data_IF_718572141991
#
_entry.id   IF_718572141991
#
_cell.length_a   1.000
_cell.length_b   1.000
_cell.length_c   1.000
_cell.angle_alpha   90.00
_cell.angle_beta   90.00
_cell.angle_gamma   90.00
#
_symmetry.space_group_name_H-M   'P 1'
#
loop_
_entity.id
_entity.type
_entity.pdbx_description
1 polymer ?
#
# COMPACT_ATOMS: atom_id res chain seq x y z
N UNK A 1 31.22 78.89 -19.38
CA UNK A 1 31.64 80.02 -18.23
C UNK A 1 31.88 79.14 -17.54
N UNK A 2 33.18 79.05 -16.77
CA UNK A 2 33.24 79.07 -15.47
C UNK A 2 32.57 78.44 -14.26
N UNK A 3 33.04 77.53 -13.45
CA UNK A 3 32.81 77.76 -11.90
C UNK A 3 31.54 77.65 -10.75
N UNK A 4 32.26 77.04 -10.00
CA UNK A 4 32.10 76.64 -8.50
C UNK A 4 31.06 75.40 -8.12
N UNK A 5 30.91 75.07 -6.86
CA UNK A 5 32.26 74.62 -6.44
C UNK A 5 31.67 73.60 -4.96
N UNK A 6 32.20 72.21 -4.70
CA UNK A 6 32.19 72.03 -3.57
C UNK A 6 32.14 72.15 -2.55
N UNK A 7 30.84 71.90 -1.49
CA UNK A 7 31.32 71.98 -0.27
C UNK A 7 30.34 70.51 0.38
N UNK A 8 30.98 69.86 1.09
CA UNK A 8 31.29 69.26 2.14
C UNK A 8 31.22 69.95 3.83
N UNK A 9 30.39 69.14 4.59
CA UNK A 9 30.58 67.85 5.55
C UNK A 9 29.41 67.58 6.09
N UNK A 10 29.25 66.39 6.22
CA UNK A 10 29.61 65.29 7.55
C UNK A 10 28.42 65.59 8.88
N UNK A 11 27.08 64.96 8.82
CA UNK A 11 26.23 64.45 9.88
C UNK A 11 24.81 64.38 9.64
N UNK A 12 24.49 62.66 9.72
CA UNK A 12 24.21 62.22 10.87
C UNK A 12 23.96 60.56 10.38
N UNK A 13 25.26 59.78 10.69
CA UNK A 13 25.18 58.35 11.44
C UNK A 13 24.51 58.40 12.61
N UNK A 14 23.80 57.60 12.62
CA UNK A 14 22.99 56.75 13.67
C UNK A 14 21.71 56.76 13.91
N UNK A 15 20.89 55.77 13.85
CA UNK A 15 20.04 54.93 14.69
C UNK A 15 19.15 53.73 13.50
N UNK A 16 19.42 53.04 13.52
CA UNK A 16 18.69 51.59 12.59
C UNK A 16 19.58 50.29 12.53
N UNK A 17 19.61 49.59 13.35
CA UNK A 17 19.91 48.35 13.51
C UNK A 17 20.38 48.04 14.92
N UNK A 18 18.56 47.71 15.56
CA UNK A 18 18.57 46.59 16.88
C UNK A 18 16.54 46.57 17.03
N UNK A 19 16.32 46.05 15.98
CA UNK A 19 14.39 45.33 16.44
C UNK A 19 14.34 44.72 14.88
N UNK A 20 15.58 43.12 14.61
CA UNK A 20 14.75 42.18 13.74
C UNK A 20 15.49 41.34 14.41
N UNK A 21 15.51 40.52 15.20
CA UNK A 21 15.68 38.91 15.89
C UNK A 21 15.05 38.39 16.71
N UNK A 22 14.57 38.83 17.26
CA UNK A 22 13.90 37.95 18.49
C UNK A 22 12.55 37.91 18.43
N UNK A 23 12.15 37.14 16.93
CA UNK A 23 10.59 36.88 16.65
C UNK A 23 10.95 35.21 16.20
N UNK A 24 11.98 35.35 15.24
CA UNK A 24 12.07 34.29 14.36
C UNK A 24 12.50 32.48 14.95
N UNK A 25 11.94 32.44 16.38
CA UNK A 25 12.04 30.95 17.18
C UNK A 25 11.30 30.47 17.30
N UNK A 26 10.16 31.21 18.00
CA UNK A 26 8.97 30.52 18.72
C UNK A 26 8.10 29.80 17.84
N UNK A 27 7.73 30.21 16.59
CA UNK A 27 6.62 29.93 15.97
C UNK A 27 6.53 28.68 14.93
N UNK A 28 7.31 28.46 15.26
CA UNK A 28 8.02 27.09 14.40
C UNK A 28 7.37 25.14 14.83
N UNK A 29 6.62 25.75 15.89
CA UNK A 29 5.67 24.17 16.78
C UNK A 29 4.67 24.76 16.89
N UNK A 30 3.62 24.30 16.01
CA UNK A 30 2.35 24.34 15.52
C UNK A 30 1.67 24.44 14.55
N UNK A 31 2.01 24.12 13.28
CA UNK A 31 1.55 23.37 12.12
C UNK A 31 1.78 21.90 11.86
N UNK A 32 2.36 20.98 12.32
CA UNK A 32 1.72 20.08 12.26
C UNK A 32 0.62 19.41 11.87
N UNK A 33 -0.70 19.57 10.86
CA UNK A 33 -1.60 19.49 10.83
C UNK A 33 -1.24 17.53 12.13
N UNK A 34 -2.68 17.59 12.99
CA UNK A 34 -2.78 16.61 13.38
C UNK A 34 -3.16 15.59 12.21
N UNK A 35 -2.40 14.43 12.40
CA UNK A 35 -2.62 13.29 12.06
C UNK A 35 -4.27 13.04 11.50
N UNK A 36 -4.89 13.01 10.29
CA UNK A 36 -6.25 12.84 10.56
C UNK A 36 -6.42 11.50 10.73
N UNK A 37 -7.20 11.20 12.07
CA UNK A 37 -7.33 10.33 12.72
C UNK A 37 -8.63 9.51 11.92
N UNK A 38 -8.70 8.55 11.69
CA UNK A 38 -10.17 7.52 10.70
C UNK A 38 -10.73 8.47 11.84
N UNK A 39 -12.29 8.29 10.87
CA UNK A 39 -13.48 8.48 11.76
C UNK A 39 -14.04 7.35 12.83
N UNK A 40 -14.64 7.44 13.63
CA UNK A 40 -15.08 6.19 14.61
C UNK A 40 -15.45 4.93 14.11
N UNK A 41 -15.05 4.20 14.38
CA UNK A 41 -15.47 3.11 13.86
C UNK A 41 -16.52 2.70 13.50
N UNK A 42 -16.96 2.25 12.55
CA UNK A 42 -18.42 1.58 12.40
C UNK A 42 -18.67 0.76 12.97
N UNK A 43 -20.32 0.87 13.72
CA UNK A 43 -20.79 -0.68 14.32
C UNK A 43 -20.26 -2.07 14.01
N UNK A 44 -19.85 -2.93 15.17
CA UNK A 44 -19.52 -4.21 15.00
C UNK A 44 -20.56 -5.07 14.16
N UNK A 45 -19.52 -5.52 13.14
CA UNK A 45 -20.73 -6.32 11.77
C UNK A 45 -21.03 -5.38 10.69
N UNK A 46 -20.85 -4.30 10.48
CA UNK A 46 -20.91 -3.17 9.09
C UNK A 46 -19.82 -3.09 8.27
N UNK A 47 -18.82 -3.19 8.63
CA UNK A 47 -17.29 -3.40 8.13
C UNK A 47 -16.74 -5.11 7.99
N UNK A 48 -16.88 -5.67 7.21
CA UNK A 48 -16.28 -7.32 7.27
C UNK A 48 -14.95 -7.19 8.07
N UNK A 49 -15.17 -7.97 8.39
CA UNK A 49 -13.38 -8.45 9.71
C UNK A 49 -12.28 -8.88 8.49
N UNK A 50 -12.89 -9.27 7.22
CA UNK A 50 -11.86 -9.10 5.66
C UNK A 50 -10.80 -8.13 5.97
N UNK A 51 -11.31 -6.73 5.94
CA UNK A 51 -10.35 -5.23 6.09
C UNK A 51 -9.76 -5.36 7.33
N UNK A 52 -9.69 -6.41 8.35
CA UNK A 52 -8.98 -6.31 9.68
C UNK A 52 -9.16 -5.25 10.49
N UNK A 53 -8.41 -5.14 11.39
CA UNK A 53 -8.21 -3.81 12.33
C UNK A 53 -8.88 -2.23 12.10
N UNK A 54 -9.72 -1.35 12.24
CA UNK A 54 -9.47 -0.22 11.81
C UNK A 54 -9.18 0.62 12.72
N UNK A 55 -7.15 0.29 12.65
CA UNK A 55 -6.33 1.39 13.51
C UNK A 55 -6.15 2.45 12.96
N UNK A 56 -5.89 3.04 13.50
CA UNK A 56 -5.42 4.76 12.90
C UNK A 56 -4.51 4.93 11.72
N UNK A 57 -3.16 4.09 11.42
CA UNK A 57 -2.11 4.42 11.02
C UNK A 57 -1.19 3.97 10.36
N UNK A 58 -1.95 2.45 9.59
CA UNK A 58 -1.45 1.61 8.98
C UNK A 58 -2.55 0.66 7.85
N UNK A 59 -2.40 0.50 6.56
CA UNK A 59 -3.25 0.16 5.67
C UNK A 59 -2.98 -1.37 6.12
N UNK A 60 -4.59 -2.30 5.93
CA UNK A 60 -4.27 -3.43 5.99
C UNK A 60 -3.26 -4.65 4.90
N UNK A 61 -2.35 -4.91 5.48
CA UNK A 61 -1.13 -5.96 4.48
C UNK A 61 -1.57 -7.18 5.23
N UNK A 62 -1.51 -7.78 4.21
CA UNK A 62 -1.01 -9.38 4.64
C UNK A 62 -1.17 -10.45 3.17
N UNK A 63 -0.11 -11.57 3.42
CA UNK A 63 -0.05 -12.46 2.93
C UNK A 63 -1.35 -13.14 1.78
N UNK A 64 -1.24 -13.72 0.79
CA UNK A 64 -2.49 -14.60 0.32
C UNK A 64 -2.05 -16.06 1.26
N UNK A 65 -2.63 -16.55 0.86
CA UNK A 65 -2.81 -18.14 1.26
C UNK A 65 -2.80 -19.23 -0.14
N UNK A 66 -1.88 -20.12 -0.89
CA UNK A 66 -0.65 -19.13 -0.40
C UNK A 66 0.10 -18.01 -0.83
N UNK A 67 0.92 -17.90 -0.33
CA UNK A 67 1.97 -16.50 -0.38
C UNK A 67 2.90 -17.14 -1.51
N UNK A 68 3.44 -18.17 -1.78
CA UNK A 68 4.30 -18.47 -3.23
C UNK A 68 3.77 -19.82 -3.42
N UNK A 69 3.75 -19.57 -4.66
CA UNK A 69 3.13 -20.36 -5.81
C UNK A 69 3.40 -20.55 -6.79
N UNK A 70 4.09 -21.20 -7.89
CA UNK A 70 3.81 -21.90 -9.26
C UNK A 70 2.74 -21.66 -10.22
N UNK A 71 2.89 -20.53 -11.33
CA UNK A 71 1.54 -20.97 -11.97
C UNK A 71 1.59 -20.10 -13.74
N UNK A 72 0.90 -21.23 -14.50
CA UNK A 72 1.59 -20.73 -15.71
C UNK A 72 2.67 -20.44 -16.45
N UNK A 73 3.67 -20.97 -15.71
CA UNK A 73 4.86 -20.67 -15.97
C UNK A 73 5.50 -19.49 -15.27
N UNK A 74 5.08 -18.98 -14.35
CA UNK A 74 5.42 -17.84 -13.54
C UNK A 74 5.89 -18.25 -12.08
N UNK A 75 6.47 -18.04 -11.44
CA UNK A 75 6.93 -18.33 -10.23
C UNK A 75 6.73 -16.98 -9.09
N UNK A 76 5.80 -17.12 -8.51
CA UNK A 76 5.11 -15.78 -7.73
C UNK A 76 5.93 -15.62 -6.18
N UNK A 77 7.20 -15.13 -5.77
CA UNK A 77 7.86 -15.41 -4.51
C UNK A 77 6.73 -14.70 -3.53
N UNK A 78 5.69 -14.09 -3.83
CA UNK A 78 4.95 -13.32 -2.60
C UNK A 78 3.55 -12.99 -3.70
N UNK A 79 2.61 -13.48 -2.90
CA UNK A 79 1.52 -12.69 -2.95
C UNK A 79 1.05 -11.96 -1.69
N UNK A 80 0.41 -10.83 -1.58
CA UNK A 80 -0.01 -9.69 -0.86
C UNK A 80 -1.92 -9.24 -0.88
N UNK A 81 -2.03 -9.02 -0.06
CA UNK A 81 -3.86 -7.80 -0.47
C UNK A 81 -3.23 -7.19 0.42
N UNK A 82 -4.02 -5.98 0.06
CA UNK A 82 -3.99 -4.40 1.26
C UNK A 82 -5.32 -3.79 0.74
N UNK A 83 -5.79 -3.08 1.91
CA UNK A 83 -7.03 -2.22 1.51
C UNK A 83 -6.42 -1.53 2.96
N UNK A 84 -7.63 -0.12 2.38
CA UNK A 84 -7.39 0.82 3.65
C UNK A 84 -7.78 0.93 4.93
N UNK A 85 -6.98 1.68 6.13
CA UNK A 85 -7.54 1.39 7.12
C UNK A 85 -8.37 2.36 7.64
N UNK A 86 -8.90 2.86 6.61
CA UNK A 86 -10.20 3.74 7.85
C UNK A 86 -11.31 3.94 6.49
N UNK A 87 -12.28 2.84 6.65
CA UNK A 87 -13.65 2.60 6.24
C UNK A 87 -14.60 2.61 7.33
N UNK A 88 -15.60 3.25 6.77
CA UNK A 88 -17.05 3.96 7.05
C UNK A 88 -18.03 3.38 6.78
N UNK A 89 -19.25 3.06 7.49
CA UNK A 89 -20.40 2.42 6.80
C UNK A 89 -20.95 2.77 5.71
N UNK A 90 -20.72 3.82 4.89
CA UNK A 90 -20.93 4.99 4.17
C UNK A 90 -20.14 4.75 2.55
N UNK A 91 -19.12 4.19 2.26
CA UNK A 91 -17.75 3.36 1.41
C UNK A 91 -18.75 2.58 0.62
N UNK A 92 -19.09 2.86 -0.50
CA UNK A 92 -20.11 1.91 -0.83
C UNK A 92 -19.07 1.08 -1.80
N UNK A 93 -17.70 0.99 -1.76
CA UNK A 93 -16.59 0.02 -1.74
C UNK A 93 -15.57 1.27 -1.91
N UNK A 94 -14.48 -0.68 -1.41
CA UNK A 94 -13.39 -0.66 -0.67
C UNK A 94 -12.17 -0.79 -1.38
N UNK A 95 -11.04 0.09 -2.39
CA UNK A 95 -10.03 -0.43 -3.27
C UNK A 95 -9.49 -0.98 -2.62
N UNK A 96 -9.52 -3.09 -2.95
CA UNK A 96 -8.54 -4.04 -2.54
C UNK A 96 -7.52 -4.36 -3.33
N UNK A 97 -6.26 -4.05 -3.11
CA UNK A 97 -5.00 -4.52 -4.15
C UNK A 97 -4.66 -5.67 -3.80
N UNK A 98 -4.51 -6.70 -4.39
CA UNK A 98 -3.70 -8.00 -4.83
C UNK A 98 -2.57 -7.68 -5.58
N UNK A 99 -1.14 -7.99 -4.91
CA UNK A 99 0.25 -7.69 -5.25
C UNK A 99 0.53 -9.04 -5.61
N UNK A 100 1.37 -9.15 -6.63
CA UNK A 100 2.22 -10.50 -7.04
C UNK A 100 3.87 -10.03 -7.41
N UNK A 101 4.72 -10.12 -6.45
CA UNK A 101 6.49 -10.39 -6.62
C UNK A 101 6.69 -11.75 -7.43
N UNK A 102 7.19 -11.46 -8.99
CA UNK A 102 7.71 -12.05 -9.13
C UNK A 102 9.51 -12.70 -9.04
N UNK A 103 9.60 -13.75 -9.01
CA UNK A 103 11.09 -14.54 -8.81
C UNK A 103 12.04 -14.17 -9.64
N UNK A 104 13.14 -13.52 -9.47
CA UNK A 104 14.24 -12.65 -10.13
C UNK A 104 14.26 -13.07 -11.88
N UNK A 105 14.69 -14.68 -11.84
CA UNK A 105 14.80 -15.77 -12.98
C UNK A 105 13.37 -15.21 -14.42
N UNK A 106 12.55 -14.09 -13.95
CA UNK A 106 11.36 -13.95 -14.57
C UNK A 106 11.98 -12.90 -15.41
N UNK A 107 11.88 -12.69 -16.36
CA UNK A 107 12.56 -12.10 -17.35
C UNK A 107 11.29 -10.78 -17.84
N UNK A 108 10.10 -11.10 -18.28
CA UNK A 108 8.99 -10.65 -18.31
C UNK A 108 7.59 -10.39 -17.50
N UNK A 109 7.14 -9.10 -17.23
CA UNK A 109 5.71 -9.32 -16.48
C UNK A 109 4.92 -10.57 -17.08
N UNK A 110 4.07 -10.32 -15.84
CA UNK A 110 2.67 -11.38 -16.41
C UNK A 110 1.97 -10.34 -17.20
N UNK A 111 1.58 -10.96 -18.25
CA UNK A 111 0.26 -9.92 -19.53
C UNK A 111 -1.01 -9.56 -18.50
N UNK A 112 -1.15 -8.26 -18.65
CA UNK A 112 -2.19 -7.48 -18.25
C UNK A 112 -3.31 -8.61 -18.69
N UNK A 113 -3.21 -8.69 -20.01
CA UNK A 113 -4.96 -9.73 -20.07
C UNK A 113 -5.36 -10.73 -19.71
N UNK A 114 -4.23 -11.78 -19.23
CA UNK A 114 -4.10 -12.60 -18.39
C UNK A 114 -4.43 -12.53 -17.54
N UNK A 115 -4.37 -11.00 -15.98
CA UNK A 115 -4.59 -10.75 -14.80
C UNK A 115 -6.07 -9.66 -14.71
N UNK A 116 -6.42 -9.35 -16.35
CA UNK A 116 -7.96 -8.95 -16.01
C UNK A 116 -9.09 -10.27 -16.23
N UNK A 117 -8.59 -11.33 -16.36
CA UNK A 117 -9.46 -12.88 -15.88
C UNK A 117 -9.40 -13.16 -14.29
N UNK A 118 -8.87 -12.32 -13.54
CA UNK A 118 -8.62 -12.77 -12.42
C UNK A 118 -10.72 -12.38 -11.72
N UNK A 119 -10.89 -13.02 -10.65
CA UNK A 119 -11.90 -12.78 -10.10
C UNK A 119 -11.77 -12.88 -8.67
N UNK A 120 -12.53 -12.07 -7.65
CA UNK A 120 -12.89 -12.44 -6.26
C UNK A 120 -13.90 -13.03 -5.90
N UNK A 121 -14.45 -13.57 -5.01
CA UNK A 121 -15.35 -14.24 -4.53
C UNK A 121 -15.49 -14.25 -3.00
N UNK A 122 -16.74 -14.33 -2.82
CA UNK A 122 -16.75 -14.12 -1.15
C UNK A 122 -17.66 -15.38 -0.83
N UNK A 123 -17.90 -15.96 0.63
CA UNK A 123 -18.51 -16.82 1.29
C UNK A 123 -19.81 -17.37 0.96
N UNK A 124 -20.47 -15.66 0.04
CA UNK A 124 -21.95 -16.10 -0.53
C UNK A 124 -22.04 -16.31 -2.18
N UNK A 125 -20.58 -16.53 -2.75
CA UNK A 125 -20.70 -16.81 -3.84
C UNK A 125 -21.24 -15.31 -4.75
N UNK A 126 -20.79 -13.80 -4.20
CA UNK A 126 -21.08 -13.25 -5.07
C UNK A 126 -19.46 -12.75 -5.40
N UNK A 127 -19.18 -12.00 -6.58
CA UNK A 127 -17.82 -12.12 -7.07
C UNK A 127 -17.58 -10.85 -8.41
N UNK A 128 -16.44 -10.30 -8.08
CA UNK A 128 -15.79 -8.95 -8.87
C UNK A 128 -14.91 -9.05 -9.54
N UNK A 129 -14.91 -7.98 -10.38
CA UNK A 129 -13.78 -8.29 -11.66
C UNK A 129 -12.73 -7.27 -11.11
N UNK A 130 -11.02 -7.09 -11.83
CA UNK A 130 -10.65 -6.30 -11.64
C UNK A 130 -10.83 -5.00 -12.47
N UNK A 131 -10.54 -3.98 -11.67
CA UNK A 131 -11.19 -2.52 -11.96
C UNK A 131 -9.61 -2.01 -12.70
N UNK A 132 -8.64 -1.94 -12.04
CA UNK A 132 -6.77 -2.00 -12.71
C UNK A 132 -6.29 -2.94 -12.65
N UNK A 133 -5.49 -3.03 -13.45
CA UNK A 133 -4.51 -4.00 -13.49
C UNK A 133 -2.83 -3.35 -14.31
N UNK A 134 -2.02 -3.49 -13.14
CA UNK A 134 -0.90 -2.66 -13.23
C UNK A 134 0.04 -3.52 -13.28
N UNK A 135 1.51 -4.08 -14.34
CA UNK A 135 2.59 -4.44 -14.69
C UNK A 135 3.61 -3.31 -14.42
N UNK A 136 4.56 -4.22 -13.58
CA UNK A 136 6.10 -3.51 -14.35
C UNK A 136 6.86 -4.47 -14.63
N UNK A 137 7.83 -4.47 -15.60
CA UNK A 137 8.99 -5.09 -15.86
C UNK A 137 10.15 -4.81 -14.90
N UNK A 138 10.70 -5.70 -14.79
CA UNK A 138 11.93 -5.89 -13.90
C UNK A 138 13.10 -4.74 -14.49
N UNK A 139 13.94 -4.12 -13.76
CA UNK A 139 15.13 -3.18 -14.67
C UNK A 139 16.10 -3.86 -14.10
N UNK A 140 16.68 -3.87 -15.43
CA UNK A 140 18.45 -4.95 -15.34
C UNK A 140 19.39 -3.99 -14.40
N UNK A 141 20.18 -4.14 -13.89
CA UNK A 141 21.10 -3.56 -12.98
C UNK A 141 22.13 -2.59 -14.00
N UNK A 142 22.06 -1.31 -13.62
CA UNK A 142 22.49 -0.27 -14.69
C UNK A 142 23.85 0.30 -14.22
N UNK A 143 24.52 -0.59 -12.78
CA UNK A 143 25.92 -0.73 -12.60
C UNK A 143 26.61 -2.02 -12.05
N UNK A 144 27.75 -2.23 -11.66
CA UNK A 144 27.95 -3.12 -10.64
C UNK A 144 27.59 -2.44 -9.58
N UNK A 145 26.95 -3.21 -8.82
CA UNK A 145 26.25 -3.34 -7.84
C UNK A 145 24.66 -2.79 -7.31
N UNK A 146 24.20 -2.80 -8.62
CA UNK A 146 23.07 -2.09 -8.42
C UNK A 146 21.96 -3.36 -8.07
N UNK A 147 20.71 -2.87 -7.17
CA UNK A 147 19.51 -3.92 -6.74
C UNK A 147 18.86 -4.40 -7.87
N UNK A 148 18.69 -5.77 -8.24
CA UNK A 148 17.94 -6.17 -9.04
C UNK A 148 16.52 -5.82 -8.66
N UNK A 149 15.54 -5.30 -9.65
CA UNK A 149 14.12 -4.86 -8.79
C UNK A 149 13.46 -6.54 -9.91
N UNK A 150 12.87 -6.98 -8.80
CA UNK A 150 12.00 -7.91 -9.32
C UNK A 150 10.71 -6.98 -10.00
N UNK A 151 10.07 -8.16 -11.20
CA UNK A 151 9.27 -7.90 -12.00
C UNK A 151 7.68 -8.18 -10.84
N UNK A 152 6.70 -7.24 -11.27
CA UNK A 152 5.85 -6.92 -10.61
C UNK A 152 4.31 -6.60 -10.94
N UNK A 153 3.45 -7.48 -10.16
CA UNK A 153 2.09 -6.95 -11.21
C UNK A 153 1.10 -6.40 -9.83
N UNK A 154 0.36 -5.53 -10.18
CA UNK A 154 -0.61 -5.25 -9.06
C UNK A 154 -2.19 -5.41 -9.66
N UNK A 155 -3.40 -5.74 -9.29
CA UNK A 155 -4.81 -6.20 -9.17
C UNK A 155 -5.56 -5.43 -8.17
N UNK A 156 -5.96 -4.26 -8.76
CA UNK A 156 -6.79 -4.02 -7.93
C UNK A 156 -8.56 -3.97 -8.28
N UNK A 157 -9.17 -4.46 -7.32
CA UNK A 157 -10.82 -4.46 -7.22
C UNK A 157 -11.62 -3.89 -6.35
N UNK A 158 -13.11 -2.80 -6.64
CA UNK A 158 -13.64 -2.21 -6.20
C UNK A 158 -14.38 -3.52 -5.27
N UNK A 159 -14.46 -3.97 -3.39
CA UNK A 159 -15.13 -4.85 -2.93
C UNK A 159 -16.52 -3.68 -1.99
N UNK A 160 -17.20 -4.55 -1.84
CA UNK A 160 -18.11 -3.80 -1.04
C UNK A 160 -17.59 -3.99 0.59
N UNK A 161 -18.19 -3.27 1.68
CA UNK A 161 -17.74 -2.93 2.94
C UNK A 161 -18.23 -4.37 3.49
N UNK A 162 -19.00 -5.02 2.90
CA UNK A 162 -20.19 -6.18 3.62
C UNK A 162 -19.79 -7.78 3.49
N UNK A 163 -18.11 -7.61 2.98
CA UNK A 163 -17.60 -8.77 2.21
C UNK A 163 -18.39 -10.16 3.54
N UNK A 164 -18.27 -11.34 2.72
CA UNK A 164 -18.56 -12.17 3.67
C UNK A 164 -17.50 -13.41 3.64
N UNK A 165 -16.80 -13.83 4.38
CA UNK A 165 -15.74 -14.87 4.76
C UNK A 165 -15.94 -16.22 4.17
N UNK A 166 -15.36 -16.95 3.63
CA UNK A 166 -13.76 -16.68 3.42
C UNK A 166 -13.88 -16.10 1.79
N UNK A 167 -12.71 -15.35 1.71
CA UNK A 167 -12.72 -14.35 0.69
C UNK A 167 -11.75 -15.05 -0.44
N UNK A 168 -12.02 -15.17 -1.56
CA UNK A 168 -11.30 -16.00 -2.77
C UNK A 168 -10.60 -15.13 -3.92
N UNK A 169 -9.27 -15.22 -4.58
CA UNK A 169 -8.99 -15.19 -5.80
C UNK A 169 -9.15 -16.29 -6.80
N UNK A 170 -9.96 -16.00 -7.46
CA UNK A 170 -9.63 -17.08 -8.68
C UNK A 170 -9.19 -16.63 -9.93
N UNK A 171 -8.25 -17.70 -10.08
CA UNK A 171 -6.85 -17.43 -11.21
C UNK A 171 -7.41 -17.04 -12.60
N UNK A 172 -8.43 -17.65 -12.69
CA UNK A 172 -8.97 -17.47 -14.55
C UNK A 172 -7.78 -18.15 -15.48
N UNK A 173 -7.22 -17.08 -16.53
CA UNK A 173 -6.41 -17.37 -17.08
C UNK A 173 -5.00 -17.90 -16.76
N UNK A 174 -4.82 -17.21 -15.49
CA UNK A 174 -3.36 -17.37 -15.00
C UNK A 174 -3.62 -18.89 -13.98
N UNK A 175 -4.30 -19.43 -13.62
CA UNK A 175 -4.41 -20.45 -13.28
C UNK A 175 -4.26 -21.60 -14.00
N UNK A 176 -3.93 -22.76 -13.13
CA UNK A 176 -3.78 -24.06 -14.14
C UNK A 176 -4.59 -25.31 -13.20
N UNK A 177 -3.77 -26.50 -13.37
CA UNK A 177 -4.83 -27.60 -12.99
C UNK A 177 -3.98 -27.88 -11.41
N UNK A 178 -2.99 -27.27 -10.94
CA UNK A 178 -2.56 -27.28 -10.01
C UNK A 178 -2.84 -26.20 -8.70
N UNK A 179 -3.14 -25.12 -9.31
CA UNK A 179 -3.81 -24.04 -8.63
C UNK A 179 -4.63 -23.19 -9.34
N UNK A 180 -5.42 -23.34 -9.41
CA UNK A 180 -7.27 -22.31 -9.38
C UNK A 180 -7.10 -21.02 -9.39
N UNK A 181 -7.00 -21.26 -7.46
CA UNK A 181 -7.71 -20.30 -6.41
C UNK A 181 -6.90 -19.89 -5.28
N UNK A 182 -6.66 -18.85 -4.78
CA UNK A 182 -5.85 -18.14 -3.72
C UNK A 182 -7.09 -17.89 -2.15
N UNK A 183 -6.70 -18.18 -1.41
CA UNK A 183 -7.37 -17.28 -0.28
C UNK A 183 -6.86 -15.77 0.22
N UNK A 184 -7.93 -15.35 0.67
CA UNK A 184 -7.43 -14.15 0.48
C UNK A 184 -7.70 -13.23 2.04
N UNK A 185 -7.85 -13.75 2.64
CA UNK A 185 -7.99 -13.85 4.37
C UNK A 185 -6.58 -14.31 5.06
N UNK A 186 -6.74 -13.96 6.35
CA UNK A 186 -5.55 -14.23 7.13
C UNK A 186 -5.03 -15.66 6.97
N UNK A 187 -4.02 -16.32 6.60
CA UNK A 187 -3.86 -17.50 6.83
C UNK A 187 -4.10 -17.60 8.85
N UNK A 188 -5.20 -18.47 8.50
CA UNK A 188 -5.07 -19.18 10.60
C UNK A 188 -3.98 -19.68 10.89
N UNK A 189 -3.12 -19.47 11.95
CA UNK A 189 -2.01 -20.52 12.10
C UNK A 189 -2.81 -21.61 12.74
N UNK A 190 -2.19 -22.99 12.15
CA UNK A 190 -3.22 -23.57 12.56
C UNK A 190 -2.63 -23.88 13.87
N UNK A 191 -3.33 -24.39 14.72
CA UNK A 191 -2.52 -24.85 16.05
C UNK A 191 -1.57 -25.75 16.22
N UNK A 192 -0.53 -25.47 16.67
CA UNK A 192 0.47 -26.68 16.94
C UNK A 192 0.02 -27.48 17.23
N UNK A 193 -0.29 -28.96 16.56
CA UNK A 193 -0.07 -30.02 17.93
C UNK A 193 0.62 -30.18 18.65
N UNK A 194 0.47 -29.65 20.01
CA UNK A 194 1.01 -29.41 21.34
C UNK A 194 1.58 -30.69 21.26
N UNK A 195 3.25 -30.93 20.90
CA UNK A 195 3.66 -31.83 21.38
C UNK A 195 3.48 -33.01 22.74
N UNK A 196 3.60 -34.15 22.21
CA UNK A 196 2.39 -34.50 24.35
C UNK A 196 4.32 -34.59 25.06
N UNK A 197 4.01 -33.70 25.93
CA UNK A 197 5.33 -33.25 27.17
C UNK A 197 5.46 -34.54 27.57
N UNK A 198 6.48 -35.40 27.41
CA UNK A 198 6.75 -36.90 28.06
C UNK A 198 7.38 -36.09 29.34
N UNK A 199 6.46 -36.70 30.28
CA UNK A 199 6.96 -36.33 31.56
C UNK A 199 7.47 -37.81 31.77
N UNK A 200 9.08 -37.76 32.16
CA UNK A 200 9.48 -38.97 32.74
C UNK A 200 9.66 -38.97 34.33
#
# INVERSE_FOLDING_TARGET
>A
MSTNAQGWPTRLRRAGVAVVLVVGAGAAIATTPAVAECPDPPPDGVVSDFYGQQDSDWDMVRGTSPSEFAVSGYDIVQGQVSAPSCLTADDAGVPVAVDFMLGYDQLGPIPEETLRTLTVEDGLGRSWSPREVTTRERFPATSEGGEQSRSYARVQFQLPIDLVAPVSLHLGALGDATLSELSLDEARPTPDATSPETTS
#
